data_IF_194895446913
#
_entry.id   IF_194895446913
#
_cell.length_a   1.000
_cell.length_b   1.000
_cell.length_c   1.000
_cell.angle_alpha   90.00
_cell.angle_beta   90.00
_cell.angle_gamma   90.00
#
_symmetry.space_group_name_H-M   'P 1'
#
loop_
_entity.id
_entity.type
_entity.pdbx_description
1 polymer ?
#
# COMPACT_ATOMS: atom_id res chain seq x y z
N UNK A 1 -7.49 34.17 -58.95
CA UNK A 1 -5.97 34.42 -59.89
C UNK A 1 -5.21 34.21 -59.34
N UNK A 2 -4.42 33.15 -58.89
CA UNK A 2 -3.06 32.87 -59.77
C UNK A 2 -1.97 33.75 -59.68
N UNK A 3 -0.75 33.76 -59.81
CA UNK A 3 -0.30 32.08 -59.01
C UNK A 3 1.07 32.82 -58.36
N UNK A 4 1.81 31.82 -57.71
CA UNK A 4 2.40 30.45 -58.28
C UNK A 4 3.41 30.25 -57.35
N UNK A 5 3.63 28.88 -56.51
CA UNK A 5 5.01 28.88 -56.03
C UNK A 5 5.78 28.37 -56.36
N UNK A 6 7.42 28.21 -56.29
CA UNK A 6 7.84 27.36 -54.95
C UNK A 6 9.21 27.11 -54.40
N UNK A 7 9.41 26.52 -53.30
CA UNK A 7 10.33 25.64 -52.73
C UNK A 7 11.46 25.77 -52.72
N UNK A 8 12.40 25.83 -51.96
CA UNK A 8 13.71 24.87 -51.50
C UNK A 8 14.03 24.73 -49.95
N UNK A 9 13.96 23.47 -49.61
CA UNK A 9 14.62 23.06 -48.08
C UNK A 9 16.38 22.98 -48.64
N UNK A 10 16.96 22.25 -47.76
CA UNK A 10 17.32 22.33 -46.19
C UNK A 10 18.84 22.85 -45.89
N UNK A 11 19.53 22.79 -45.33
CA UNK A 11 20.94 23.54 -44.56
C UNK A 11 21.37 22.59 -43.51
N UNK A 12 21.80 21.43 -43.30
CA UNK A 12 22.11 20.70 -42.63
C UNK A 12 23.31 21.07 -42.31
N UNK A 13 23.99 20.46 -40.48
CA UNK A 13 25.14 20.55 -39.76
C UNK A 13 26.37 21.65 -39.50
N UNK A 14 26.73 21.45 -38.63
CA UNK A 14 27.41 20.18 -37.82
C UNK A 14 27.36 20.03 -36.64
N UNK A 15 27.69 19.01 -35.96
CA UNK A 15 28.18 18.02 -34.83
C UNK A 15 29.49 18.52 -34.33
N UNK A 16 29.18 18.47 -32.73
CA UNK A 16 30.53 18.85 -32.04
C UNK A 16 30.04 17.76 -30.84
N UNK A 17 30.50 16.97 -30.12
CA UNK A 17 31.84 16.45 -30.35
C UNK A 17 32.49 15.69 -28.85
N UNK A 18 32.30 14.29 -29.40
CA UNK A 18 32.59 13.36 -27.58
C UNK A 18 33.92 13.67 -26.72
N UNK A 19 33.94 13.96 -25.76
CA UNK A 19 35.06 14.07 -24.85
C UNK A 19 34.54 12.87 -23.62
N UNK A 20 35.13 11.96 -23.68
CA UNK A 20 35.76 10.89 -22.55
C UNK A 20 36.64 11.60 -21.92
N UNK A 21 36.59 10.97 -19.97
CA UNK A 21 37.15 11.15 -18.95
C UNK A 21 38.50 10.73 -19.57
N UNK A 22 39.79 11.06 -18.78
CA UNK A 22 40.72 10.92 -19.11
C UNK A 22 41.04 9.43 -17.60
N UNK A 23 42.22 8.64 -18.54
CA UNK A 23 42.80 7.62 -17.75
C UNK A 23 43.49 8.34 -16.18
N UNK A 24 43.76 7.57 -15.12
CA UNK A 24 44.02 7.40 -14.32
C UNK A 24 45.33 7.31 -13.78
N UNK A 25 46.09 7.88 -12.39
CA UNK A 25 47.38 6.75 -12.44
C UNK A 25 47.54 5.91 -11.18
N UNK A 26 48.19 4.72 -12.05
CA UNK A 26 48.08 3.07 -11.46
C UNK A 26 49.18 3.22 -10.13
N UNK A 27 48.67 2.07 -9.04
CA UNK A 27 49.23 1.59 -8.56
C UNK A 27 50.28 1.89 -7.33
N UNK A 28 50.28 1.87 -6.33
CA UNK A 28 51.61 0.78 -5.59
C UNK A 28 50.51 -0.67 -4.91
N UNK A 29 51.10 -2.22 -5.40
CA UNK A 29 50.55 -3.25 -4.89
C UNK A 29 51.15 -3.77 -3.84
N UNK A 30 50.91 -4.23 -2.46
CA UNK A 30 51.86 -5.46 -2.26
C UNK A 30 51.08 -6.49 -1.67
N UNK A 31 51.12 -7.43 -2.36
CA UNK A 31 51.00 -9.10 -1.97
C UNK A 31 50.92 -9.25 -0.52
N UNK A 32 49.57 -9.61 0.45
CA UNK A 32 50.07 -11.61 0.46
C UNK A 32 50.28 -12.03 1.61
N UNK A 33 49.61 -13.07 2.03
CA UNK A 33 49.36 -14.03 1.50
C UNK A 33 47.83 -14.71 2.15
N UNK A 34 47.51 -15.23 0.64
CA UNK A 34 46.53 -16.34 -0.14
C UNK A 34 46.50 -17.45 1.80
N UNK A 35 45.00 -18.04 1.89
CA UNK A 35 44.49 -18.81 1.81
C UNK A 35 43.37 -19.15 1.60
N UNK A 36 42.48 -19.68 0.23
CA UNK A 36 41.63 -20.79 0.10
C UNK A 36 40.00 -20.17 0.63
N UNK A 37 39.15 -20.80 -0.44
CA UNK A 37 37.38 -20.01 -0.36
C UNK A 37 36.93 -21.06 0.82
N UNK A 38 36.53 -20.34 1.50
CA UNK A 38 35.36 -20.87 2.60
C UNK A 38 34.22 -21.00 1.99
N UNK A 39 33.40 -21.49 1.38
CA UNK A 39 31.85 -21.00 1.13
C UNK A 39 31.24 -21.41 2.20
N UNK A 40 30.64 -20.42 2.87
CA UNK A 40 29.76 -20.25 3.97
C UNK A 40 28.00 -20.28 3.35
N UNK A 41 27.17 -21.31 3.23
CA UNK A 41 26.09 -21.27 2.76
C UNK A 41 25.30 -20.84 4.09
N UNK A 42 24.79 -19.64 4.36
CA UNK A 42 23.77 -19.64 4.81
C UNK A 42 22.67 -20.15 5.08
N UNK A 43 22.69 -21.08 5.64
CA UNK A 43 21.14 -22.13 5.68
C UNK A 43 20.05 -20.97 5.95
N UNK A 44 19.06 -21.56 5.48
CA UNK A 44 17.65 -21.29 5.91
C UNK A 44 16.73 -21.46 7.00
N UNK A 45 16.74 -21.02 7.45
CA UNK A 45 15.54 -21.58 9.14
C UNK A 45 14.30 -22.89 8.24
N UNK A 46 15.22 -24.12 8.55
CA UNK A 46 14.43 -25.29 8.09
C UNK A 46 12.76 -25.17 9.39
N UNK A 47 12.25 -25.35 8.52
CA UNK A 47 10.74 -25.71 8.90
C UNK A 47 10.53 -26.99 9.36
N UNK A 48 10.11 -27.23 10.88
CA UNK A 48 9.66 -28.57 11.15
C UNK A 48 8.37 -28.36 10.66
N UNK A 49 7.67 -29.88 10.85
CA UNK A 49 6.79 -30.73 10.24
C UNK A 49 5.43 -29.94 10.83
N UNK A 50 4.47 -29.44 9.59
CA UNK A 50 3.22 -29.07 10.11
C UNK A 50 2.68 -30.18 10.54
N UNK A 51 1.83 -30.36 11.67
CA UNK A 51 0.98 -31.36 11.89
C UNK A 51 0.04 -30.83 11.85
N UNK A 52 -1.16 -31.47 11.39
CA UNK A 52 -2.17 -31.14 11.01
C UNK A 52 -3.31 -31.29 11.88
N UNK A 53 -3.91 -29.97 12.00
CA UNK A 53 -5.28 -29.81 12.84
C UNK A 53 -6.16 -29.22 11.79
N UNK A 54 -7.29 -29.88 11.41
CA UNK A 54 -8.44 -29.71 10.76
C UNK A 54 -9.40 -28.35 11.64
N UNK A 55 -9.82 -26.88 10.59
CA UNK A 55 -10.51 -26.05 10.99
C UNK A 55 -11.30 -25.51 10.97
N UNK A 56 -12.50 -26.36 12.16
CA UNK A 56 -13.56 -25.89 12.35
C UNK A 56 -14.57 -26.00 13.97
N UNK A 57 -13.79 -26.73 14.75
CA UNK A 57 -13.92 -26.85 15.77
C UNK A 57 -13.84 -25.90 17.07
N UNK A 58 -13.29 -25.01 17.60
CA UNK A 58 -12.62 -24.19 18.46
C UNK A 58 -13.10 -22.77 18.74
N UNK A 59 -14.15 -22.47 17.74
CA UNK A 59 -14.38 -20.86 18.15
C UNK A 59 -15.60 -20.87 18.44
N UNK A 60 -16.20 -21.59 19.57
CA UNK A 60 -16.96 -20.56 20.39
C UNK A 60 -16.75 -19.00 20.91
N UNK A 61 -17.80 -18.75 21.56
CA UNK A 61 -17.54 -17.28 22.56
C UNK A 61 -17.07 -17.96 23.77
N UNK A 62 -16.13 -17.28 24.22
CA UNK A 62 -15.58 -17.94 25.92
C UNK A 62 -15.75 -16.77 26.41
N UNK A 63 -16.83 -16.45 27.36
CA UNK A 63 -16.68 -15.38 28.10
C UNK A 63 -15.70 -14.51 28.86
N UNK A 64 -15.74 -13.33 28.90
CA UNK A 64 -14.49 -13.10 29.69
C UNK A 64 -14.87 -13.00 31.24
N UNK A 65 -14.09 -13.26 31.84
CA UNK A 65 -13.99 -13.22 33.64
C UNK A 65 -13.60 -11.80 33.67
N UNK A 66 -15.13 -11.02 34.31
CA UNK A 66 -14.94 -9.83 34.72
C UNK A 66 -13.64 -8.96 34.79
N UNK A 67 -13.42 -7.42 34.28
CA UNK A 67 -12.67 -6.66 34.22
C UNK A 67 -11.37 -6.21 32.92
N UNK A 68 -12.02 -5.63 32.22
CA UNK A 68 -11.00 -4.64 31.38
C UNK A 68 -10.36 -5.60 29.95
N UNK A 69 -10.44 -4.66 28.79
CA UNK A 69 -9.42 -5.69 28.24
C UNK A 69 -8.23 -5.45 28.66
N UNK A 70 -7.78 -6.55 29.06
CA UNK A 70 -6.27 -6.61 29.10
C UNK A 70 -5.44 -6.70 28.31
N UNK A 71 -4.95 -5.68 27.37
CA UNK A 71 -4.34 -5.66 26.15
C UNK A 71 -4.64 -6.90 25.06
N UNK A 72 -4.12 -6.85 23.79
CA UNK A 72 -4.55 -8.15 22.94
C UNK A 72 -3.50 -9.07 22.97
N UNK A 73 -5.15 -10.07 22.75
CA UNK A 73 -4.84 -11.79 23.19
C UNK A 73 -3.74 -12.35 22.40
N UNK A 74 -3.84 -11.92 21.51
CA UNK A 74 -2.56 -12.34 20.42
C UNK A 74 -1.62 -10.41 19.99
N UNK A 75 -0.53 -10.82 20.13
CA UNK A 75 0.36 -10.00 19.62
C UNK A 75 0.94 -9.94 18.59
N UNK A 76 0.01 -10.11 17.56
CA UNK A 76 -0.22 -10.01 15.71
C UNK A 76 -0.35 -8.81 15.19
N UNK A 77 0.94 -8.27 14.59
CA UNK A 77 0.66 -6.84 13.85
C UNK A 77 -0.28 -6.81 12.74
N UNK A 78 -0.67 -7.61 12.60
CA UNK A 78 -1.45 -8.38 11.03
C UNK A 78 -3.08 -8.77 11.61
N UNK A 79 -3.27 -9.43 12.55
CA UNK A 79 -4.44 -9.65 13.10
C UNK A 79 -5.11 -9.42 14.67
N UNK A 80 -3.82 -9.15 15.68
CA UNK A 80 -4.38 -9.14 17.38
C UNK A 80 -4.78 -7.80 17.40
N UNK A 81 -4.75 -7.12 16.73
CA UNK A 81 -5.03 -5.24 17.28
C UNK A 81 -7.06 -5.17 17.52
N UNK A 82 -6.87 -4.59 19.01
CA UNK A 82 -8.40 -4.20 19.11
C UNK A 82 -8.45 -2.88 19.88
N UNK A 83 -8.96 -2.10 19.28
CA UNK A 83 -9.57 -0.65 19.06
C UNK A 83 -10.64 -0.04 18.97
N UNK A 84 -11.01 0.89 19.99
CA UNK A 84 -12.42 1.73 19.00
C UNK A 84 -12.37 2.53 18.26
N UNK A 85 -13.26 3.00 17.22
CA UNK A 85 -13.60 3.76 16.12
C UNK A 85 -13.21 4.75 16.72
N UNK A 86 -13.25 5.54 17.56
CA UNK A 86 -12.56 7.02 17.81
C UNK A 86 -11.30 7.02 18.00
N UNK A 87 -10.19 5.96 18.64
CA UNK A 87 -8.86 5.59 18.26
C UNK A 87 -7.95 5.55 16.95
N UNK A 88 -9.24 4.55 16.36
CA UNK A 88 -8.43 4.31 15.02
C UNK A 88 -8.70 5.98 14.03
N UNK A 89 -9.94 6.56 14.34
CA UNK A 89 -10.17 7.87 13.71
C UNK A 89 -9.18 8.63 13.84
N UNK A 90 -8.58 8.51 15.07
CA UNK A 90 -7.30 9.66 15.37
C UNK A 90 -6.22 9.08 14.32
N UNK A 91 -6.07 7.84 14.36
CA UNK A 91 -4.96 7.37 13.72
C UNK A 91 -4.85 7.86 12.54
N UNK A 92 -6.30 7.30 12.21
CA UNK A 92 -6.85 8.15 10.24
C UNK A 92 -6.62 9.49 9.89
N UNK A 93 -7.15 10.13 10.82
CA UNK A 93 -6.93 11.44 10.87
C UNK A 93 -5.42 11.44 10.75
N UNK A 94 -4.24 11.51 11.79
CA UNK A 94 -3.24 11.33 11.52
C UNK A 94 -2.53 11.22 10.68
N UNK A 95 -3.12 10.29 9.87
CA UNK A 95 -2.36 9.79 8.39
C UNK A 95 -3.31 11.06 7.30
N UNK A 96 -3.85 11.57 7.21
CA UNK A 96 -4.84 12.74 6.19
C UNK A 96 -4.10 13.88 6.64
N UNK A 97 -3.18 14.51 8.21
CA UNK A 97 -2.47 15.08 8.34
C UNK A 97 -1.32 15.66 8.20
N UNK A 98 -0.83 14.40 7.50
CA UNK A 98 0.46 14.07 6.93
C UNK A 98 1.46 13.75 7.93
N UNK A 99 0.85 12.62 9.28
CA UNK A 99 1.70 12.21 10.59
C UNK A 99 1.82 13.00 11.16
N UNK A 100 0.90 14.05 11.78
CA UNK A 100 0.76 14.79 12.61
C UNK A 100 -0.78 14.35 13.05
N UNK A 101 -0.90 14.15 14.89
CA UNK A 101 -2.49 15.08 15.63
C UNK A 101 -2.54 15.57 16.57
N UNK A 102 -3.57 16.76 16.62
CA UNK A 102 -3.32 17.61 17.05
C UNK A 102 -1.62 18.61 17.11
N UNK A 103 -1.04 18.91 18.36
CA UNK A 103 0.48 18.82 18.50
C UNK A 103 1.62 18.17 18.48
N UNK A 104 1.33 17.12 17.96
CA UNK A 104 2.07 15.84 18.24
C UNK A 104 2.08 15.12 16.70
N UNK A 105 3.64 14.88 16.34
CA UNK A 105 4.50 14.24 14.59
C UNK A 105 4.61 12.79 15.31
N UNK A 106 3.95 12.01 15.08
CA UNK A 106 4.48 10.94 14.91
C UNK A 106 5.19 10.14 13.31
N UNK A 107 5.07 10.46 12.45
CA UNK A 107 5.30 10.24 11.38
C UNK A 107 5.81 11.61 10.20
N UNK A 108 6.81 11.88 9.84
CA UNK A 108 7.60 12.65 8.94
C UNK A 108 6.60 12.30 7.57
N UNK A 109 6.04 13.72 6.90
CA UNK A 109 4.69 13.83 5.92
C UNK A 109 5.42 12.93 4.55
N UNK A 110 6.97 12.90 4.52
CA UNK A 110 7.32 12.46 3.26
C UNK A 110 7.38 10.70 3.78
N UNK A 111 7.35 10.60 4.72
CA UNK A 111 6.81 9.04 5.29
C UNK A 111 5.19 8.24 4.70
N UNK A 112 4.39 9.27 5.03
CA UNK A 112 3.17 8.92 4.61
C UNK A 112 3.03 9.09 3.15
N UNK A 113 3.48 10.02 2.82
CA UNK A 113 3.61 10.18 1.16
C UNK A 113 4.28 8.75 0.61
N UNK A 114 5.26 8.31 1.26
CA UNK A 114 5.19 6.99 0.65
C UNK A 114 4.93 5.69 0.96
N UNK A 115 4.23 5.81 1.99
CA UNK A 115 3.38 4.76 2.79
C UNK A 115 2.00 4.83 1.62
N UNK A 116 1.35 6.07 1.09
CA UNK A 116 0.58 6.18 -0.06
C UNK A 116 0.85 6.09 -1.13
N UNK A 117 2.08 5.82 -1.75
CA UNK A 117 2.31 5.34 -2.77
C UNK A 117 2.75 4.42 -3.44
N UNK A 118 2.00 3.91 -4.86
CA UNK A 118 2.45 2.59 -5.22
C UNK A 118 3.71 1.86 -5.02
N UNK A 119 3.84 1.28 -4.87
CA UNK A 119 5.31 0.43 -4.27
C UNK A 119 5.72 -1.23 -5.69
N UNK A 120 4.20 -1.26 -6.36
CA UNK A 120 4.50 -2.72 -7.37
C UNK A 120 4.82 -1.70 -8.54
N UNK A 121 5.41 -2.64 -9.31
CA UNK A 121 5.63 -2.39 -10.55
C UNK A 121 4.54 -2.79 -11.31
N UNK A 122 4.36 -2.29 -12.92
CA UNK A 122 3.06 -2.12 -13.76
C UNK A 122 2.69 -3.65 -14.44
N UNK A 123 3.80 -4.29 -14.09
CA UNK A 123 3.52 -5.45 -14.39
C UNK A 123 2.76 -6.34 -13.63
N UNK A 124 3.01 -5.86 -12.06
CA UNK A 124 2.42 -6.83 -11.45
C UNK A 124 0.74 -6.23 -10.84
N UNK A 125 0.96 -5.52 -11.71
CA UNK A 125 -0.63 -4.68 -11.84
C UNK A 125 -1.76 -5.58 -13.02
N UNK A 126 -2.92 -5.60 -12.09
CA UNK A 126 -3.78 -6.18 -11.21
C UNK A 126 -2.74 -7.24 -10.62
N UNK A 127 -2.58 -6.40 -9.36
CA UNK A 127 -2.49 -7.93 -7.86
C UNK A 127 -3.28 -8.99 -7.89
N UNK A 128 -2.78 -9.98 -7.23
CA UNK A 128 -4.16 -10.93 -6.72
C UNK A 128 -3.89 -10.58 -5.44
N UNK A 129 -5.07 -11.32 -4.45
CA UNK A 129 -5.64 -11.47 -3.37
C UNK A 129 -5.95 -13.01 -3.38
N UNK A 130 -5.96 -13.84 -2.50
CA UNK A 130 -6.34 -14.94 -2.03
C UNK A 130 -7.85 -15.58 -1.57
N UNK A 131 -8.72 -14.33 -2.14
CA UNK A 131 -9.69 -14.78 -1.48
C UNK A 131 -10.45 -14.21 -3.00
N UNK A 132 -11.73 -14.54 -3.30
CA UNK A 132 -12.64 -14.46 -4.41
C UNK A 132 -13.21 -13.01 -4.14
N UNK A 133 -13.64 -12.18 -5.18
CA UNK A 133 -14.68 -10.81 -5.20
C UNK A 133 -13.98 -9.74 -5.01
N UNK A 134 -12.45 -9.94 -4.95
CA UNK A 134 -11.24 -8.92 -5.05
C UNK A 134 -11.26 -7.62 -6.04
N UNK A 135 -12.07 -7.73 -6.74
CA UNK A 135 -11.72 -6.09 -7.65
C UNK A 135 -11.65 -5.20 -7.29
N UNK A 136 -12.36 -4.94 -5.96
CA UNK A 136 -12.63 -3.60 -5.47
C UNK A 136 -11.33 -3.50 -4.87
N UNK A 137 -10.46 -4.45 -4.60
CA UNK A 137 -8.86 -4.17 -3.91
C UNK A 137 -7.66 -3.90 -4.92
N UNK A 138 -8.17 -4.40 -6.20
CA UNK A 138 -6.85 -4.21 -7.24
C UNK A 138 -7.16 -3.84 -8.40
N UNK A 139 -8.57 -4.01 -9.04
CA UNK A 139 -8.81 -3.39 -10.37
C UNK A 139 -8.81 -1.68 -10.15
N UNK A 140 -8.03 -0.91 -11.09
CA UNK A 140 -7.24 -0.09 -10.88
C UNK A 140 -6.80 0.94 -9.10
N UNK A 141 -5.98 -0.06 -9.30
CA UNK A 141 -5.46 0.27 -7.85
C UNK A 141 -3.85 -0.98 -7.59
N UNK A 142 -2.94 -0.04 -6.83
CA UNK A 142 -1.68 0.20 -6.71
C UNK A 142 -1.55 -0.51 -5.18
N UNK A 143 -0.65 -1.20 -5.13
CA UNK A 143 -0.51 -1.69 -3.14
C UNK A 143 0.97 -0.66 -2.71
N UNK A 144 0.92 0.20 -1.41
CA UNK A 144 1.40 1.24 -0.56
C UNK A 144 2.17 0.14 0.31
N UNK A 145 2.57 0.53 1.30
CA UNK A 145 3.37 -0.06 2.33
C UNK A 145 1.97 -0.45 3.20
N UNK A 146 1.24 -1.24 3.33
CA UNK A 146 0.40 -1.83 4.20
C UNK A 146 -1.23 -1.28 3.74
N UNK A 147 -0.98 -0.56 2.91
CA UNK A 147 -2.60 -0.16 2.10
C UNK A 147 -2.85 -0.12 0.61
N UNK A 148 -3.70 -0.32 -0.01
CA UNK A 148 -4.26 -0.21 -1.03
C UNK A 148 -4.40 1.28 -1.23
N UNK A 149 -3.69 1.71 -2.72
CA UNK A 149 -3.65 3.28 -3.10
C UNK A 149 -4.69 2.80 -4.86
N UNK A 150 -5.61 4.30 -5.09
CA UNK A 150 -6.07 3.91 -5.91
C UNK A 150 -5.31 4.83 -6.88
N UNK A 151 -5.42 3.85 -7.79
CA UNK A 151 -4.52 5.10 -9.32
C UNK A 151 -5.33 5.64 -10.74
N UNK A 152 -6.16 4.66 -11.07
CA UNK A 152 -7.45 4.39 -12.08
C UNK A 152 -8.83 4.57 -11.30
N UNK A 153 -9.81 5.64 -11.51
CA UNK A 153 -11.01 5.49 -10.41
C UNK A 153 -11.62 4.79 -11.70
N UNK A 154 -11.51 5.14 -13.03
CA UNK A 154 -12.42 4.38 -14.13
C UNK A 154 -12.26 3.29 -14.24
N UNK A 155 -10.62 2.79 -13.94
CA UNK A 155 -10.64 1.13 -13.67
C UNK A 155 -10.82 0.62 -12.81
N UNK A 156 -11.11 1.45 -11.32
CA UNK A 156 -11.23 0.68 -10.29
C UNK A 156 -13.40 0.71 -10.28
N UNK A 157 -13.56 1.30 -10.94
CA UNK A 157 -14.97 1.72 -10.75
C UNK A 157 -16.00 1.79 -9.29
N UNK A 158 -15.64 2.44 -9.19
CA UNK A 158 -15.91 2.91 -7.25
C UNK A 158 -15.50 4.46 -7.22
N UNK A 159 -16.77 5.14 -6.67
CA UNK A 159 -16.70 6.85 -5.83
C UNK A 159 -14.94 6.66 -5.17
N UNK A 160 -14.40 8.01 -5.94
CA UNK A 160 -13.53 8.27 -5.02
C UNK A 160 -12.83 8.99 -5.93
N UNK A 161 -11.13 9.30 -5.23
CA UNK A 161 -10.09 9.68 -5.64
C UNK A 161 -9.17 9.44 -6.05
N UNK A 162 -8.01 9.67 -7.03
CA UNK A 162 -6.47 8.87 -7.19
C UNK A 162 -5.76 9.38 -6.15
N UNK A 163 -5.16 8.53 -5.72
CA UNK A 163 -4.46 9.08 -4.36
C UNK A 163 -4.84 8.36 -2.66
N UNK A 164 -6.32 8.24 -2.85
CA UNK A 164 -7.24 7.65 -2.18
C UNK A 164 -6.52 6.20 -1.33
N UNK A 165 -6.50 6.10 -0.22
CA UNK A 165 -5.49 4.90 0.60
C UNK A 165 -6.48 4.03 1.71
N UNK A 166 -6.49 3.06 1.50
CA UNK A 166 -7.53 2.49 3.06
C UNK A 166 -7.47 0.86 2.59
N UNK A 167 -7.47 0.08 3.81
CA UNK A 167 -7.72 -1.68 3.85
C UNK A 167 -8.51 -1.90 4.52
N UNK A 168 -9.06 -3.05 4.23
CA UNK A 168 -10.23 -4.02 4.79
C UNK A 168 -9.98 -4.85 6.19
N UNK A 169 -10.54 -5.24 7.04
CA UNK A 169 -10.40 -5.96 8.14
C UNK A 169 -11.28 -7.36 8.26
N UNK A 170 -11.21 -8.16 8.29
CA UNK A 170 -11.63 -9.29 8.32
C UNK A 170 -13.41 -9.44 8.79
N UNK A 171 -13.38 -9.01 9.89
CA UNK A 171 -15.02 -8.88 10.67
C UNK A 171 -15.52 -7.86 10.00
N UNK A 172 -15.34 -7.57 8.54
CA UNK A 172 -16.42 -6.44 7.67
C UNK A 172 -15.89 -4.70 8.21
N UNK A 173 -15.02 -5.04 8.69
CA UNK A 173 -14.48 -3.09 9.04
C UNK A 173 -13.42 -2.55 7.54
N UNK A 174 -13.81 -1.61 7.15
CA UNK A 174 -13.15 -0.71 6.41
C UNK A 174 -12.76 0.55 6.94
N UNK A 175 -11.74 0.83 6.36
CA UNK A 175 -11.31 2.62 6.42
C UNK A 175 -10.52 2.70 4.69
N UNK A 176 -10.69 3.94 4.58
CA UNK A 176 -10.33 4.64 3.56
C UNK A 176 -9.72 5.90 3.89
N UNK A 177 -9.17 6.51 3.32
CA UNK A 177 -9.07 7.76 3.43
C UNK A 177 -8.47 8.65 2.20
N UNK A 178 -9.32 9.40 1.96
CA UNK A 178 -9.03 10.67 0.55
C UNK A 178 -8.50 11.42 0.87
N UNK A 179 -7.03 12.17 0.65
CA UNK A 179 -6.54 13.21 0.90
C UNK A 179 -7.28 14.52 0.23
N UNK A 180 -7.62 13.64 -1.41
CA UNK A 180 -8.31 14.73 -2.40
C UNK A 180 -9.68 15.57 -2.09
N UNK A 181 -10.25 14.70 -1.54
CA UNK A 181 -11.52 15.42 -0.63
C UNK A 181 -11.75 15.51 1.10
N UNK A 182 -10.56 15.18 1.57
CA UNK A 182 -10.31 15.67 2.51
C UNK A 182 -10.96 14.69 3.45
N UNK A 183 -11.51 13.59 3.41
CA UNK A 183 -12.16 12.58 4.08
C UNK A 183 -11.42 11.12 4.85
N UNK A 184 -11.98 11.34 5.84
CA UNK A 184 -11.53 9.78 6.76
C UNK A 184 -12.85 9.24 6.78
N UNK A 185 -12.96 8.26 6.08
CA UNK A 185 -13.89 7.40 6.68
C UNK A 185 -14.14 5.61 6.99
N UNK A 186 -15.24 5.19 8.40
CA UNK A 186 -14.99 4.43 9.06
C UNK A 186 -16.30 3.54 9.38
N UNK A 187 -16.07 2.11 9.00
CA UNK A 187 -16.95 1.46 8.73
C UNK A 187 -16.39 0.50 9.87
N UNK A 188 -17.25 -0.31 11.01
CA UNK A 188 -16.95 -0.94 11.85
C UNK A 188 -18.12 -1.87 11.99
N UNK A 189 -18.48 -2.70 11.72
CA UNK A 189 -19.92 -4.01 11.48
C UNK A 189 -19.45 -5.13 12.23
N UNK A 190 -18.20 -5.47 12.58
CA UNK A 190 -18.13 -6.78 13.36
C UNK A 190 -19.17 -7.98 12.84
N UNK A 191 -18.80 -7.94 11.83
CA UNK A 191 -19.86 -9.15 10.72
C UNK A 191 -18.69 -10.42 10.45
N UNK A 192 -19.51 -11.36 10.45
CA UNK A 192 -19.05 -12.49 9.56
C UNK A 192 -20.22 -13.36 8.75
N UNK A 193 -19.57 -13.95 7.28
CA UNK A 193 -18.36 -13.76 6.82
C UNK A 193 -18.04 -12.44 5.88
N UNK A 194 -16.84 -12.50 5.78
CA UNK A 194 -16.13 -10.93 4.82
C UNK A 194 -17.05 -11.03 4.33
N UNK A 195 -17.13 -9.67 3.44
CA UNK A 195 -18.06 -9.76 2.20
C UNK A 195 -19.22 -10.51 1.79
N UNK A 196 -19.96 -10.47 2.85
CA UNK A 196 -21.11 -11.18 2.58
C UNK A 196 -22.36 -10.13 2.63
N UNK A 197 -22.07 -9.32 2.87
CA UNK A 197 -22.76 -8.17 2.37
C UNK A 197 -22.44 -6.75 1.86
N UNK A 198 -23.08 -5.87 0.54
CA UNK A 198 -22.87 -4.90 0.28
C UNK A 198 -22.32 -3.88 1.07
N UNK A 199 -22.43 -3.77 1.99
CA UNK A 199 -22.47 -2.83 3.22
C UNK A 199 -21.50 -1.76 2.58
N UNK A 200 -19.80 -1.84 2.53
CA UNK A 200 -18.94 -1.26 2.34
C UNK A 200 -19.10 -0.66 1.10
N UNK A 201 -19.65 -1.18 -0.15
CA UNK A 201 -19.90 -0.17 -1.08
C UNK A 201 -21.05 0.87 -0.72
N UNK A 202 -22.20 0.23 -0.46
CA UNK A 202 -23.36 1.09 -0.19
C UNK A 202 -23.03 2.68 0.40
N UNK A 203 -21.86 2.02 1.67
CA UNK A 203 -21.77 3.33 2.60
C UNK A 203 -20.85 4.20 1.65
N UNK A 204 -19.97 3.39 1.37
CA UNK A 204 -19.21 4.24 0.44
C UNK A 204 -19.63 5.16 -0.52
N UNK A 205 -20.52 5.04 -1.44
CA UNK A 205 -21.29 5.64 -2.30
C UNK A 205 -22.23 6.53 -1.53
N UNK A 206 -23.07 6.27 -0.76
CA UNK A 206 -23.37 7.23 0.55
C UNK A 206 -22.89 8.61 0.92
N UNK A 207 -21.28 8.13 1.05
CA UNK A 207 -20.49 9.04 2.02
C UNK A 207 -20.16 10.08 1.15
N UNK A 208 -19.91 9.56 -0.79
CA UNK A 208 -19.41 10.39 -1.64
C UNK A 208 -20.41 11.05 -2.58
N UNK A 209 -21.58 10.60 -2.22
CA UNK A 209 -23.03 11.35 -2.35
C UNK A 209 -23.16 12.63 -1.80
N UNK A 210 -23.00 12.57 -0.16
CA UNK A 210 -23.55 13.35 0.89
C UNK A 210 -21.85 14.61 0.46
N UNK A 211 -20.63 14.57 0.03
CA UNK A 211 -19.94 15.55 -0.49
C UNK A 211 -20.46 16.39 -1.56
N UNK A 212 -21.61 15.83 -2.42
CA UNK A 212 -21.76 16.79 -3.38
C UNK A 212 -22.81 17.84 -3.02
N UNK A 213 -23.70 17.46 -2.11
CA UNK A 213 -24.42 18.48 -1.86
C UNK A 213 -24.25 19.91 -1.08
#
# INVERSE_FOLDING_TARGET
MRGLNPAAGPGAAPAAGVAGPPAGPTAVSTAGPTTGPTTGTVAAPTAGPAAGASPADKLGPRPSPAGGVTGPVLQSGSSGLVSTVLDYYRFAQMLLDGGTFGERRLLHPETVAAMRHNQLPDNLLPYQLPWPHTARYTRGCGFGFGVRVVLDVQQWGVPGSVGEFGWAGAANTYLWIDPAQQVVALLFAQAFPFMHTSLDTEFKALVYEALRG
#
